data_IF_851381695020
#
_entry.id   IF_851381695020
#
_cell.length_a   1.000
_cell.length_b   1.000
_cell.length_c   1.000
_cell.angle_alpha   90.00
_cell.angle_beta   90.00
_cell.angle_gamma   90.00
#
_symmetry.space_group_name_H-M   'P 1'
#
loop_
_entity.id
_entity.type
_entity.pdbx_description
1 polymer ?
#
# COMPACT_ATOMS: atom_id res chain seq x y z
N UNK A 1 -21.02 -20.69 16.81
CA UNK A 1 -19.93 -20.37 14.96
C UNK A 1 -20.35 -18.91 14.71
N UNK A 2 -21.30 -18.44 14.69
CA UNK A 2 -21.64 -16.76 14.67
C UNK A 2 -20.85 -15.95 15.79
N UNK A 3 -21.25 -16.03 16.91
CA UNK A 3 -20.59 -15.87 18.09
C UNK A 3 -18.99 -15.95 18.27
N UNK A 4 -18.35 -17.07 18.09
CA UNK A 4 -17.17 -17.10 17.71
C UNK A 4 -16.37 -17.13 16.64
N UNK A 5 -17.15 -16.89 15.35
CA UNK A 5 -16.44 -15.98 13.88
C UNK A 5 -16.23 -14.52 14.62
N UNK A 6 -17.24 -13.87 15.54
CA UNK A 6 -17.58 -12.92 15.55
C UNK A 6 -15.85 -12.41 17.16
N UNK A 7 -15.96 -13.30 17.79
CA UNK A 7 -14.75 -13.70 18.67
C UNK A 7 -13.36 -13.70 18.11
N UNK A 8 -12.97 -13.84 16.71
CA UNK A 8 -11.97 -14.36 15.83
C UNK A 8 -11.82 -13.11 15.46
N UNK A 9 -12.69 -12.48 14.51
CA UNK A 9 -12.36 -10.99 14.37
C UNK A 9 -12.28 -9.84 14.84
N UNK A 10 -12.65 -10.10 16.36
CA UNK A 10 -12.39 -9.09 17.02
C UNK A 10 -11.08 -9.19 17.56
N UNK A 11 -9.80 -10.46 17.73
CA UNK A 11 -8.93 -10.19 17.75
C UNK A 11 -8.33 -8.78 16.68
N UNK A 12 -8.21 -7.52 17.35
CA UNK A 12 -7.66 -6.83 16.49
C UNK A 12 -6.86 -6.58 15.47
N UNK A 13 -5.38 -7.83 15.58
CA UNK A 13 -4.34 -7.86 14.73
C UNK A 13 -4.85 -8.26 13.67
N UNK A 14 -6.25 -9.34 13.23
CA UNK A 14 -7.12 -9.94 12.19
C UNK A 14 -7.83 -8.54 11.20
N UNK A 15 -8.35 -7.89 11.76
CA UNK A 15 -9.25 -7.06 11.41
C UNK A 15 -8.41 -6.00 10.43
N UNK A 16 -7.20 -5.56 11.36
CA UNK A 16 -6.45 -4.73 10.56
C UNK A 16 -5.20 -5.17 9.61
N UNK A 17 -5.20 -6.00 9.71
CA UNK A 17 -4.44 -7.00 8.43
C UNK A 17 -5.96 -7.35 7.21
N UNK A 18 -6.44 -7.87 7.43
CA UNK A 18 -8.26 -7.89 6.45
C UNK A 18 -8.04 -6.43 5.61
N UNK A 19 -7.94 -5.39 6.19
CA UNK A 19 -8.30 -4.00 5.67
C UNK A 19 -7.37 -3.67 5.06
N UNK A 20 -6.04 -3.74 5.33
CA UNK A 20 -4.73 -3.60 4.98
C UNK A 20 -4.47 -4.81 3.81
N UNK A 21 -4.84 -5.70 3.55
CA UNK A 21 -4.69 -6.63 2.12
C UNK A 21 -5.79 -5.90 1.37
N UNK A 22 -7.33 -6.19 1.76
CA UNK A 22 -8.08 -5.54 0.69
C UNK A 22 -7.49 -4.19 0.13
N UNK A 23 -7.54 -3.45 1.08
CA UNK A 23 -6.93 -1.95 0.49
C UNK A 23 -5.88 -1.66 -0.30
N UNK A 24 -4.95 -2.82 0.44
CA UNK A 24 -3.38 -2.93 -1.16
C UNK A 24 -4.14 -3.94 -2.19
N UNK A 25 -5.26 -4.31 -2.00
CA UNK A 25 -5.11 -5.47 -3.63
C UNK A 25 -6.20 -4.58 -4.65
N UNK A 26 -7.07 -3.25 -3.62
CA UNK A 26 -7.63 -2.39 -4.60
C UNK A 26 -6.72 -1.59 -4.88
N UNK A 27 -5.79 -1.03 -4.03
CA UNK A 27 -4.79 0.51 -4.97
C UNK A 27 -4.05 -0.44 -5.73
N UNK A 28 -3.33 -1.30 -5.65
CA UNK A 28 -2.47 -2.34 -7.41
C UNK A 28 -3.68 -2.44 -7.89
N UNK A 29 -5.15 -2.83 -8.31
CA UNK A 29 -5.60 -2.61 -9.62
C UNK A 29 -5.54 -0.70 -9.99
N UNK A 30 -5.54 0.21 -9.22
CA UNK A 30 -5.52 1.55 -9.57
C UNK A 30 -4.25 1.84 -10.27
N UNK A 31 -3.29 1.49 -9.68
CA UNK A 31 -1.72 1.49 -9.97
C UNK A 31 -1.85 0.91 -11.58
N UNK A 32 -1.91 -0.16 -11.13
CA UNK A 32 -2.02 -0.99 -12.47
C UNK A 32 -2.87 -0.29 -14.03
N UNK A 33 -4.04 -0.09 -13.76
CA UNK A 33 -4.74 0.43 -14.57
C UNK A 33 -4.56 1.95 -15.01
N UNK A 34 -3.58 2.77 -14.01
CA UNK A 34 -3.04 3.99 -14.72
C UNK A 34 -1.69 3.45 -15.31
N UNK A 35 -1.49 2.71 -15.04
CA UNK A 35 -0.05 2.05 -15.80
C UNK A 35 -0.21 1.70 -17.23
N UNK A 36 -0.80 0.64 -17.36
CA UNK A 36 -1.49 0.02 -18.23
C UNK A 36 -2.26 0.46 -19.83
N UNK A 37 -3.15 1.72 -18.98
CA UNK A 37 -3.98 2.10 -19.76
C UNK A 37 -3.93 3.25 -20.34
N UNK A 38 -2.77 4.17 -19.35
CA UNK A 38 -2.99 5.68 -19.65
C UNK A 38 -1.24 5.77 -19.65
N UNK A 39 -0.32 4.93 -19.11
CA UNK A 39 1.33 5.34 -19.37
C UNK A 39 1.78 4.92 -20.55
N UNK A 40 1.27 3.24 -20.52
CA UNK A 40 1.53 2.49 -21.84
C UNK A 40 1.66 2.86 -23.29
N UNK A 41 -0.14 3.55 -23.27
CA UNK A 41 -0.40 3.88 -24.81
C UNK A 41 0.23 5.21 -25.00
N UNK A 42 0.26 6.04 -23.93
CA UNK A 42 1.31 7.60 -23.92
C UNK A 42 2.99 7.19 -24.01
N UNK A 43 3.20 6.21 -23.83
CA UNK A 43 4.85 5.56 -23.74
C UNK A 43 4.87 5.11 -25.18
N UNK A 44 3.86 4.52 -25.73
CA UNK A 44 3.64 3.76 -26.77
C UNK A 44 3.92 4.95 -28.22
N UNK A 45 3.09 6.14 -27.72
CA UNK A 45 3.37 6.98 -28.74
C UNK A 45 4.19 7.89 -29.08
N UNK A 46 5.22 7.97 -28.28
CA UNK A 46 6.34 8.57 -27.66
C UNK A 46 7.31 8.15 -28.24
N UNK A 47 7.93 6.87 -27.65
CA UNK A 47 9.05 5.98 -27.90
C UNK A 47 8.68 5.23 -29.17
N UNK A 48 7.46 4.75 -29.67
CA UNK A 48 6.81 3.44 -30.45
C UNK A 48 6.66 2.43 -29.68
N UNK A 49 6.35 1.36 -30.51
CA UNK A 49 5.76 0.21 -29.62
C UNK A 49 7.30 -0.86 -29.25
N UNK A 50 7.34 -0.76 -27.63
CA UNK A 50 8.54 -0.94 -27.24
C UNK A 50 7.78 -2.70 -26.80
N UNK A 51 7.96 -3.54 -27.70
CA UNK A 51 7.41 -5.23 -27.72
C UNK A 51 8.73 -5.88 -28.43
N UNK A 52 9.45 -6.50 -27.59
CA UNK A 52 10.31 -7.31 -27.25
C UNK A 52 10.08 -8.55 -27.37
N UNK A 53 9.10 -9.21 -27.23
CA UNK A 53 7.93 -10.70 -27.34
C UNK A 53 9.01 -11.45 -28.09
N UNK A 54 9.08 -10.66 -29.20
CA UNK A 54 9.80 -11.34 -30.75
C UNK A 54 11.20 -12.09 -30.31
N UNK A 55 11.83 -11.42 -29.41
CA UNK A 55 13.22 -11.79 -29.48
C UNK A 55 13.07 -13.59 -28.30
N UNK A 56 13.52 -14.20 -29.35
CA UNK A 56 13.69 -15.55 -28.55
C UNK A 56 14.95 -16.13 -28.86
N UNK A 57 15.49 -16.70 -27.88
CA UNK A 57 16.72 -17.34 -28.03
C UNK A 57 16.76 -18.90 -27.85
N UNK A 58 16.71 -20.00 -28.73
CA UNK A 58 16.02 -21.41 -28.70
C UNK A 58 14.94 -21.47 -28.25
N UNK A 59 14.68 -22.56 -27.22
CA UNK A 59 13.41 -22.13 -26.70
C UNK A 59 13.35 -21.20 -25.38
N UNK A 60 14.01 -20.36 -25.10
CA UNK A 60 13.55 -19.31 -24.02
C UNK A 60 13.37 -18.07 -24.86
N UNK A 61 11.76 -17.78 -23.96
CA UNK A 61 11.71 -16.39 -24.44
C UNK A 61 11.82 -14.89 -23.40
N UNK A 62 13.19 -15.06 -24.12
CA UNK A 62 14.29 -13.93 -23.20
C UNK A 62 13.29 -12.16 -23.65
N UNK A 63 12.87 -11.79 -24.69
CA UNK A 63 12.21 -10.74 -24.85
C UNK A 63 11.09 -10.74 -24.06
N UNK A 64 10.24 -11.60 -23.37
CA UNK A 64 9.21 -11.46 -22.24
C UNK A 64 9.89 -10.88 -21.23
N UNK A 65 10.77 -11.76 -20.88
CA UNK A 65 11.46 -11.56 -19.51
C UNK A 65 11.78 -9.61 -19.40
N UNK A 66 12.46 -9.59 -21.07
CA UNK A 66 13.22 -8.12 -20.97
C UNK A 66 11.55 -7.23 -20.92
N UNK A 67 10.38 -7.86 -21.37
CA UNK A 67 9.40 -6.93 -21.03
C UNK A 67 8.56 -6.76 -20.02
N UNK A 68 8.90 -7.93 -18.99
CA UNK A 68 8.53 -8.33 -17.52
C UNK A 68 9.21 -7.23 -16.82
N UNK A 69 10.60 -6.93 -17.06
CA UNK A 69 11.48 -5.70 -16.05
C UNK A 69 11.15 -4.74 -16.57
N UNK A 70 11.37 -4.33 -17.85
CA UNK A 70 10.46 -3.18 -17.91
C UNK A 70 9.09 -2.38 -17.55
N UNK A 71 8.21 -3.53 -17.70
CA UNK A 71 6.79 -3.09 -16.67
C UNK A 71 6.89 -3.08 -15.78
N UNK A 72 8.10 -3.83 -14.97
CA UNK A 72 7.88 -3.53 -13.47
C UNK A 72 8.35 -2.22 -13.20
N UNK A 73 9.54 -1.39 -13.60
CA UNK A 73 10.48 -0.50 -13.81
C UNK A 73 8.92 0.57 -13.99
N UNK A 74 8.70 0.78 -15.28
CA UNK A 74 7.47 1.67 -15.30
C UNK A 74 6.09 1.95 -14.00
N UNK A 75 5.93 0.71 -13.64
CA UNK A 75 5.08 0.25 -12.34
C UNK A 75 5.67 1.06 -11.04
N UNK A 76 6.72 0.90 -10.73
CA UNK A 76 7.82 1.36 -9.68
C UNK A 76 7.69 2.86 -9.92
N UNK A 77 8.10 3.31 -10.65
CA UNK A 77 8.16 5.03 -11.53
C UNK A 77 6.09 5.49 -11.45
N UNK A 78 5.25 4.43 -11.99
CA UNK A 78 4.32 5.66 -11.71
C UNK A 78 3.80 5.57 -10.22
N UNK A 79 4.34 4.48 -9.27
CA UNK A 79 3.42 4.18 -8.09
C UNK A 79 4.62 5.24 -7.72
N UNK A 80 6.01 5.83 -7.26
CA UNK A 80 6.34 7.27 -7.55
C UNK A 80 5.64 8.01 -7.46
N UNK A 81 5.28 8.32 -8.66
CA UNK A 81 4.39 9.64 -9.34
C UNK A 81 3.02 9.88 -8.17
N UNK A 82 2.29 8.30 -8.23
CA UNK A 82 1.25 8.80 -7.45
C UNK A 82 1.39 9.09 -6.27
N UNK A 83 2.85 8.68 -5.29
CA UNK A 83 2.82 8.97 -3.51
C UNK A 83 3.20 10.08 -3.77
N UNK A 84 3.95 10.90 -4.93
CA UNK A 84 4.53 12.18 -4.66
C UNK A 84 3.67 13.04 -5.05
N UNK A 85 2.59 12.50 -6.18
CA UNK A 85 1.55 13.77 -6.41
C UNK A 85 0.77 13.34 -4.61
N UNK A 86 0.03 12.84 -4.52
CA UNK A 86 -0.25 12.96 -2.93
C UNK A 86 0.15 13.48 -1.67
N UNK A 87 1.88 13.38 -1.78
CA UNK A 87 2.22 14.25 -0.77
C UNK A 87 2.75 15.78 -1.59
N UNK A 88 2.47 15.88 -2.39
CA UNK A 88 2.53 17.56 -2.59
C UNK A 88 1.17 18.21 -2.30
N UNK A 89 0.16 17.57 -2.75
CA UNK A 89 -1.55 17.69 -2.74
C UNK A 89 -1.81 17.60 -1.30
N UNK A 90 -0.79 16.90 -0.25
CA UNK A 90 -0.98 17.16 1.30
C UNK A 90 -0.46 18.77 1.39
N UNK A 91 -1.36 19.54 1.19
CA UNK A 91 -1.20 20.61 2.66
C UNK A 91 -1.03 19.93 3.82
N UNK A 92 -0.35 20.75 4.90
CA UNK A 92 -0.53 20.46 6.13
C UNK A 92 -1.71 20.98 6.31
N UNK A 93 -2.70 19.84 5.93
CA UNK A 93 -4.08 19.69 7.10
C UNK A 93 -3.23 19.10 8.35
N UNK A 94 -4.09 19.20 9.24
CA UNK A 94 -3.64 18.30 10.67
C UNK A 94 -3.80 17.12 10.47
N UNK A 95 -2.70 16.58 11.28
CA UNK A 95 -2.47 15.15 10.89
C UNK A 95 -3.55 14.53 10.96
N UNK A 96 -4.27 13.78 9.80
CA UNK A 96 -5.41 12.94 10.53
C UNK A 96 -5.11 11.97 11.49
N UNK A 97 -6.13 12.39 12.36
CA UNK A 97 -5.48 12.03 14.08
C UNK A 97 -5.63 10.44 13.67
N UNK A 98 -4.27 9.43 13.45
CA UNK A 98 -4.24 8.42 13.44
C UNK A 98 -4.71 8.34 14.77
N UNK A 99 -6.12 7.49 14.62
CA UNK A 99 -6.51 7.47 15.91
C UNK A 99 -5.82 7.31 16.81
N UNK A 100 -6.02 8.72 18.05
CA UNK A 100 -4.53 8.35 18.75
C UNK A 100 -4.81 7.04 19.29
N UNK A 101 -3.82 5.82 19.60
CA UNK A 101 -4.07 4.71 19.64
C UNK A 101 -5.19 4.89 21.48
N UNK A 102 -6.55 4.38 21.03
CA UNK A 102 -7.14 4.76 22.02
C UNK A 102 -6.53 4.21 23.54
N UNK A 103 -6.08 5.02 24.42
CA UNK A 103 -5.76 4.81 25.20
C UNK A 103 -6.29 3.91 26.40
N UNK A 104 -5.28 1.93 25.90
CA UNK A 104 -6.13 1.29 26.78
C UNK A 104 -6.42 0.72 27.90
N UNK A 105 -7.87 0.71 28.75
CA UNK A 105 -7.52 1.09 29.66
C UNK A 105 -6.41 0.76 30.77
N UNK A 106 -5.58 0.03 30.31
CA UNK A 106 -4.66 -0.50 31.05
C UNK A 106 -3.21 0.84 31.10
N UNK A 107 -3.27 1.49 29.68
CA UNK A 107 -2.67 2.88 29.44
C UNK A 107 -3.33 3.50 30.71
N UNK A 108 -4.06 3.83 30.65
CA UNK A 108 -4.99 4.85 32.06
C UNK A 108 -4.35 4.48 33.01
N UNK A 109 -4.94 3.33 33.39
CA UNK A 109 -4.24 2.91 35.03
C UNK A 109 -2.82 3.16 35.26
N UNK A 110 -1.83 2.76 34.00
CA UNK A 110 -0.56 3.12 34.14
C UNK A 110 0.19 4.33 34.42
N UNK A 111 -0.74 5.13 34.19
CA UNK A 111 -0.76 6.57 34.62
C UNK A 111 -1.39 6.95 35.33
N UNK A 112 -2.35 6.45 35.94
CA UNK A 112 -3.06 6.48 37.36
C UNK A 112 -1.48 5.91 38.28
N UNK A 113 -1.30 4.65 38.51
CA UNK A 113 -0.16 4.53 39.15
C UNK A 113 1.10 4.84 39.32
N UNK A 114 1.81 5.91 37.88
CA UNK A 114 2.82 6.43 37.70
C UNK A 114 2.88 7.75 38.83
N UNK A 115 1.56 8.34 38.72
CA UNK A 115 1.08 9.89 39.21
C UNK A 115 0.86 9.10 41.03
N UNK A 116 0.09 8.32 41.12
CA UNK A 116 0.30 7.65 42.65
C UNK A 116 1.60 7.53 43.33
N UNK A 117 2.19 7.19 42.28
CA UNK A 117 3.45 6.81 43.18
C UNK A 117 4.74 7.93 43.18
N UNK A 118 4.48 9.02 42.06
CA UNK A 118 4.76 10.32 42.27
C UNK A 118 4.20 11.08 43.64
N UNK A 119 3.41 10.93 43.83
CA UNK A 119 3.20 11.64 45.32
C UNK A 119 2.97 11.08 46.20
N UNK A 120 4.02 9.70 46.30
CA UNK A 120 3.86 9.04 47.45
C UNK A 120 5.71 8.96 47.35
N UNK A 121 6.58 9.74 46.67
CA UNK A 121 7.83 10.04 46.69
C UNK A 121 8.08 11.73 47.38
#
# INVERSE_FOLDING_TARGET
MVSEFKEFISKGNVLDLAVGVIIGAAFGKIVSSLTDDIIMPVLGLVVGKMDYSTIVIGPMKVGLFINAVLNFFIIAFCIFLVVKAANKFKRPAPAVEVVAPVITKDQMLLAEIRDALRARS
#
